data_IF_136304339925
#
_entry.id   IF_136304339925
#
_cell.length_a   1.000
_cell.length_b   1.000
_cell.length_c   1.000
_cell.angle_alpha   90.00
_cell.angle_beta   90.00
_cell.angle_gamma   90.00
#
_symmetry.space_group_name_H-M   'P 1'
#
loop_
_entity.id
_entity.type
_entity.pdbx_description
1 polymer ?
#
# COMPACT_ATOMS: atom_id res chain seq x y z
N UNK A 1 -0.06 -6.66 13.91
CA UNK A 1 -0.19 -7.44 13.33
C UNK A 1 -1.38 -7.15 11.99
N UNK A 2 -1.06 -5.90 10.75
CA UNK A 2 -2.06 -5.71 9.93
C UNK A 2 -2.28 -6.33 9.30
N UNK A 3 -3.85 -6.52 9.11
CA UNK A 3 -4.79 -7.19 7.88
C UNK A 3 -4.07 -6.67 6.49
N UNK A 4 -3.62 -7.76 5.66
CA UNK A 4 -3.40 -7.49 4.40
C UNK A 4 -4.98 -7.70 4.00
N UNK A 5 -5.69 -7.23 3.22
CA UNK A 5 -6.44 -6.67 2.24
C UNK A 5 -6.48 -7.52 0.79
N UNK A 6 -7.44 -7.62 0.36
CA UNK A 6 -7.66 -8.38 -1.27
C UNK A 6 -7.75 -6.78 -2.15
N UNK A 7 -7.69 -6.94 -3.07
CA UNK A 7 -7.20 -6.18 -4.27
C UNK A 7 -8.56 -5.87 -4.73
N UNK A 8 -9.09 -4.63 -4.72
CA UNK A 8 -10.18 -4.03 -5.25
C UNK A 8 -10.72 -4.28 -3.88
N UNK A 9 -10.34 -4.04 -2.24
CA UNK A 9 -11.59 -3.73 -1.17
C UNK A 9 -11.80 -1.82 -1.02
N UNK A 10 -12.38 -1.48 -1.09
CA UNK A 10 -12.53 -0.36 -0.72
C UNK A 10 -12.43 0.30 0.93
N UNK A 11 -11.57 1.44 0.99
CA UNK A 11 -10.89 1.42 2.74
C UNK A 11 -11.37 3.17 2.68
N UNK A 12 -11.19 3.46 3.85
CA UNK A 12 -10.77 4.87 4.00
C UNK A 12 -9.58 5.15 4.37
N UNK A 13 -8.60 6.00 4.34
CA UNK A 13 -7.16 5.92 4.33
C UNK A 13 -7.07 7.18 5.06
N UNK A 14 -6.21 7.54 6.41
CA UNK A 14 -6.01 8.87 6.91
C UNK A 14 -4.30 8.65 6.82
N UNK A 15 -3.07 9.48 6.17
CA UNK A 15 -2.01 10.11 6.35
C UNK A 15 -1.82 10.69 6.41
N UNK A 16 -0.81 11.10 8.57
CA UNK A 16 0.16 12.19 8.51
C UNK A 16 0.86 11.97 7.01
N UNK A 17 1.71 13.97 7.59
CA UNK A 17 2.29 14.78 6.87
C UNK A 17 3.70 14.03 7.61
N UNK A 18 4.56 14.13 6.96
CA UNK A 18 5.64 14.00 7.84
C UNK A 18 6.76 15.23 7.76
N UNK A 19 7.21 15.62 9.04
CA UNK A 19 8.04 17.05 9.01
C UNK A 19 9.60 17.35 7.94
N UNK A 20 10.12 15.96 7.56
CA UNK A 20 10.81 16.12 6.46
C UNK A 20 10.31 16.68 5.00
N UNK A 21 9.10 16.53 4.67
CA UNK A 21 8.52 16.70 3.86
C UNK A 21 8.52 15.96 2.34
N UNK A 22 8.87 14.16 2.56
CA UNK A 22 9.01 13.24 1.88
C UNK A 22 7.27 12.79 2.00
N UNK A 23 6.34 12.81 3.05
CA UNK A 23 5.12 12.82 2.29
C UNK A 23 4.04 14.01 2.97
N UNK A 24 3.03 13.90 2.75
CA UNK A 24 1.74 15.03 2.23
C UNK A 24 0.69 14.90 3.60
N UNK A 25 0.08 14.71 4.10
CA UNK A 25 -1.03 14.81 4.84
C UNK A 25 -2.32 14.20 3.28
N UNK A 26 -3.08 13.76 3.72
CA UNK A 26 -3.90 13.04 3.14
C UNK A 26 -4.78 12.23 3.85
N UNK A 27 -6.02 12.37 3.39
CA UNK A 27 -7.68 11.64 4.12
C UNK A 27 -8.53 11.44 2.94
N UNK A 28 -9.56 10.25 2.88
CA UNK A 28 -10.01 9.92 2.08
C UNK A 28 -10.18 8.69 1.52
N UNK A 29 -11.60 8.34 0.76
CA UNK A 29 -11.69 6.90 0.06
C UNK A 29 -10.76 6.36 -0.48
N UNK A 30 -10.45 5.22 -1.00
CA UNK A 30 -9.40 4.49 -2.08
C UNK A 30 -9.94 3.30 -2.23
N UNK A 31 -8.94 2.28 -2.83
CA UNK A 31 -9.11 0.96 -3.04
C UNK A 31 -7.85 0.47 -3.32
N UNK A 32 -8.15 -0.69 -2.84
CA UNK A 32 -6.49 -1.41 -2.72
C UNK A 32 -6.46 -1.99 -3.92
N UNK A 33 -5.13 -1.63 -4.62
CA UNK A 33 -4.64 -1.72 -5.95
C UNK A 33 -3.26 -2.65 -6.12
N UNK A 34 -2.76 -3.37 -4.99
CA UNK A 34 -1.66 -3.88 -4.76
C UNK A 34 -1.24 -4.04 -3.83
N UNK A 35 0.04 -5.04 -3.46
CA UNK A 35 0.81 -5.39 -2.76
C UNK A 35 2.02 -5.16 -2.29
N UNK A 36 2.00 -4.83 -1.11
CA UNK A 36 3.92 -4.45 -0.78
C UNK A 36 4.61 -6.44 -0.84
N UNK A 37 5.62 -6.22 -1.20
CA UNK A 37 6.04 -7.73 -1.51
C UNK A 37 7.21 -7.48 0.08
N UNK A 38 7.22 -9.12 0.54
CA UNK A 38 8.49 -9.10 1.19
C UNK A 38 9.81 -8.79 1.18
N UNK A 39 10.98 -8.35 2.10
CA UNK A 39 11.83 -8.43 1.01
C UNK A 39 12.74 -9.69 0.41
N UNK A 40 12.34 -10.99 0.85
CA UNK A 40 12.74 -12.10 0.27
C UNK A 40 11.98 -12.40 -0.89
N UNK A 41 10.95 -12.02 -0.81
CA UNK A 41 10.52 -11.55 -2.34
C UNK A 41 10.76 -9.99 -3.25
N UNK A 42 11.37 -9.49 -2.91
CA UNK A 42 12.13 -8.50 -2.97
C UNK A 42 13.58 -8.77 -4.05
N UNK A 43 14.17 -9.17 -3.01
CA UNK A 43 15.46 -10.05 -3.48
C UNK A 43 15.55 -11.49 -4.66
N UNK A 44 14.54 -12.18 -4.41
CA UNK A 44 14.37 -12.67 -5.72
C UNK A 44 14.31 -11.94 -7.28
N UNK A 45 14.11 -10.70 -6.58
CA UNK A 45 13.50 -10.26 -8.42
C UNK A 45 14.72 -9.10 -8.55
N UNK A 46 15.57 -8.54 -7.94
CA UNK A 46 16.83 -7.37 -7.58
C UNK A 46 17.97 -8.09 -8.03
N UNK A 47 18.50 -7.77 -9.02
CA UNK A 47 19.59 -7.66 -9.83
C UNK A 47 20.86 -6.73 -8.84
N UNK A 48 22.10 -7.65 -8.28
CA UNK A 48 22.89 -7.17 -7.32
C UNK A 48 23.59 -6.03 -8.41
N UNK A 49 23.62 -4.69 -7.58
CA UNK A 49 23.92 -3.10 -8.43
C UNK A 49 22.91 -2.51 -9.56
N UNK A 50 22.05 -2.88 -9.63
CA UNK A 50 20.66 -2.82 -10.64
C UNK A 50 19.59 -2.10 -9.53
N UNK A 51 19.47 -0.69 -10.34
CA UNK A 51 17.56 -0.31 -9.42
C UNK A 51 16.97 -1.25 -9.93
N UNK A 52 15.50 -1.41 -8.92
CA UNK A 52 14.35 -2.52 -9.48
C UNK A 52 13.56 -1.95 -10.35
N UNK A 53 13.13 -2.28 -11.13
CA UNK A 53 12.77 -2.19 -12.49
C UNK A 53 11.08 -1.65 -11.79
N UNK A 54 10.12 -1.31 -12.46
CA UNK A 54 9.09 -1.23 -11.71
C UNK A 54 8.35 -2.65 -12.58
N UNK A 55 8.63 -3.52 -12.98
CA UNK A 55 8.00 -4.31 -13.76
C UNK A 55 8.71 -5.84 -12.85
N UNK A 56 9.33 -5.46 -12.04
CA UNK A 56 9.99 -6.47 -11.28
C UNK A 56 9.63 -6.28 -9.81
N UNK A 57 9.46 -5.07 -9.76
CA UNK A 57 8.61 -4.68 -8.91
C UNK A 57 7.06 -5.35 -8.03
N UNK A 58 6.61 -4.84 -9.83
CA UNK A 58 5.30 -5.40 -9.98
C UNK A 58 4.89 -7.24 -9.89
N UNK A 59 6.20 -7.97 -10.20
CA UNK A 59 6.47 -9.45 -10.67
C UNK A 59 6.67 -9.54 -8.77
N UNK A 60 7.36 -9.44 -8.66
CA UNK A 60 7.98 -9.29 -6.92
C UNK A 60 6.61 -9.38 -6.09
N UNK A 61 5.58 -8.45 -6.09
CA UNK A 61 4.27 -8.54 -5.42
C UNK A 61 3.25 -9.13 -5.54
N UNK A 62 3.21 -9.47 -7.01
CA UNK A 62 1.84 -10.54 -7.79
C UNK A 62 2.37 -12.28 -7.57
N UNK A 63 3.65 -12.11 -7.09
CA UNK A 63 4.23 -13.76 -6.73
C UNK A 63 4.44 -14.16 -4.97
N UNK A 64 4.73 -12.65 -4.60
CA UNK A 64 4.89 -13.10 -2.98
C UNK A 64 3.16 -13.43 -2.47
N UNK A 65 3.62 -14.55 -1.38
CA UNK A 65 2.88 -14.80 -0.63
C UNK A 65 2.40 -14.23 0.58
N UNK A 66 3.26 -13.77 1.27
CA UNK A 66 3.88 -13.16 2.43
C UNK A 66 3.54 -12.34 2.24
N UNK A 67 2.80 -10.74 1.44
CA UNK A 67 3.16 -9.50 1.37
C UNK A 67 3.05 -8.76 2.76
N UNK A 68 3.97 -7.77 3.41
CA UNK A 68 3.98 -7.39 4.36
C UNK A 68 3.37 -5.81 4.06
N UNK A 69 2.40 -5.70 3.56
CA UNK A 69 1.58 -4.77 3.43
C UNK A 69 1.02 -4.38 2.08
N UNK A 70 -0.10 -3.51 1.35
CA UNK A 70 -0.79 -3.07 0.63
C UNK A 70 -0.54 -1.61 -0.01
N UNK A 71 -0.97 -1.40 -1.31
CA UNK A 71 -1.16 -0.13 -1.89
C UNK A 71 -2.75 -0.02 -1.60
N UNK A 72 -3.56 1.27 -1.29
CA UNK A 72 -4.10 1.68 -1.67
C UNK A 72 -4.62 3.18 -2.42
N UNK A 73 -5.00 3.08 -3.41
CA UNK A 73 -5.30 4.03 -4.31
C UNK A 73 -6.28 5.39 -3.87
N UNK A 74 -5.67 6.53 -3.16
CA UNK A 74 -6.75 7.60 -2.84
C UNK A 74 -7.10 8.81 -3.92
N UNK A 75 -7.59 8.77 -4.29
CA UNK A 75 -7.51 10.27 -4.96
C UNK A 75 -6.97 10.36 -6.37
N UNK A 76 -6.36 9.35 -6.55
CA UNK A 76 -5.22 8.70 -7.68
C UNK A 76 -4.13 8.96 -7.07
N UNK A 77 -3.89 8.98 -5.68
CA UNK A 77 -2.56 8.82 -5.32
C UNK A 77 -2.30 7.89 -4.45
N UNK A 78 -1.15 6.77 -4.86
CA UNK A 78 -0.66 5.72 -4.14
C UNK A 78 -0.70 6.15 -2.94
N UNK A 79 -0.75 5.18 -1.98
CA UNK A 79 -0.65 5.12 -0.72
C UNK A 79 -0.64 3.50 0.24
N UNK A 80 1.13 3.25 0.56
CA UNK A 80 1.63 2.44 0.53
C UNK A 80 1.40 2.30 2.36
N UNK A 81 0.76 0.97 2.85
CA UNK A 81 0.05 0.91 3.68
C UNK A 81 0.84 -0.67 4.45
N UNK A 82 1.87 -0.65 5.24
CA UNK A 82 2.49 -1.63 6.12
C UNK A 82 1.92 -1.61 7.60
N UNK A 83 2.54 -2.53 8.34
CA UNK A 83 2.50 -3.03 10.04
C UNK A 83 3.12 -1.97 10.36
N UNK A 84 4.41 -1.19 10.05
CA UNK A 84 5.32 -0.85 10.50
C UNK A 84 5.25 0.43 10.25
N UNK A 85 4.06 1.21 9.88
CA UNK A 85 3.92 2.83 9.36
C UNK A 85 2.89 3.16 10.62
N UNK A 86 3.59 3.83 11.07
CA UNK A 86 2.51 4.47 12.78
C UNK A 86 1.70 5.93 12.11
N UNK A 87 2.02 6.46 10.47
CA UNK A 87 1.59 7.39 10.42
C UNK A 87 0.28 7.33 9.35
N UNK A 88 -0.23 6.08 9.20
CA UNK A 88 -1.05 5.90 8.59
C UNK A 88 -2.27 4.85 9.08
N UNK A 89 -3.26 5.47 8.98
CA UNK A 89 -4.46 4.89 9.52
C UNK A 89 -5.47 4.03 8.38
N UNK A 90 -6.02 2.80 8.24
CA UNK A 90 -6.89 2.57 7.19
C UNK A 90 -7.60 1.60 7.91
N UNK A 91 -9.01 1.97 7.28
CA UNK A 91 -10.53 1.37 7.90
C UNK A 91 -10.93 0.37 6.40
N UNK A 92 -10.92 -0.69 6.44
CA UNK A 92 -11.83 -1.05 5.08
C UNK A 92 -13.27 -0.93 5.07
N UNK A 93 -13.84 -0.07 4.27
CA UNK A 93 -15.38 0.27 4.54
C UNK A 93 -15.97 -1.34 3.83
N UNK A 94 -17.17 -1.52 4.79
CA UNK A 94 -17.67 -2.72 4.77
C UNK A 94 -19.02 -2.63 4.16
N UNK A 95 -19.73 -1.20 4.68
CA UNK A 95 -21.36 -1.06 4.19
C UNK A 95 -21.46 -0.61 2.84
N UNK A 96 -22.58 -0.75 2.39
CA UNK A 96 -23.01 -0.04 1.16
C UNK A 96 -22.99 1.24 0.99
N UNK A 97 -23.01 2.09 2.08
CA UNK A 97 -23.29 3.48 1.87
C UNK A 97 -22.20 3.97 1.97
N UNK A 98 -21.64 3.91 0.64
CA UNK A 98 -20.28 4.91 0.17
C UNK A 98 -20.26 6.32 0.82
N UNK A 99 -19.87 6.82 2.09
CA UNK A 99 -20.03 7.68 2.15
C UNK A 99 -19.72 8.78 1.17
N UNK A 100 -20.32 9.50 0.40
CA UNK A 100 -20.00 10.84 -0.18
C UNK A 100 -19.74 11.84 0.49
N UNK A 101 -18.25 12.14 1.54
CA UNK A 101 -17.92 13.23 1.89
C UNK A 101 -16.63 13.82 1.15
#
# INVERSE_FOLDING_TARGET
MIQILPIGTPVWVVQAARPDGTRRALAGDGVVSGRVPCDVCLAHQSVPGEAMTPAAYALAAAICREPVGYVAMVRGLPVTVTADDDTVLVVPITSDERSAA
#
